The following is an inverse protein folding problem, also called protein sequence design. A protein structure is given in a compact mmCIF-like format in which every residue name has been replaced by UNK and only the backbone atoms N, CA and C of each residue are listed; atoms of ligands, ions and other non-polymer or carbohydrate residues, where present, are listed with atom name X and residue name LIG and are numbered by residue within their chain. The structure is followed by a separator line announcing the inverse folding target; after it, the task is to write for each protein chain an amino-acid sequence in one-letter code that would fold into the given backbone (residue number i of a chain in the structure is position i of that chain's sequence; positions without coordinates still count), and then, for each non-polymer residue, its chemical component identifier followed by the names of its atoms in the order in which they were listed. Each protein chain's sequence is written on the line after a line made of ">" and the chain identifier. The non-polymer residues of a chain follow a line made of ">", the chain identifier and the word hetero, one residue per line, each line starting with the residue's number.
data_IF_399291047179
#
_entry.id   IF_399291047179
#
_cell.length_a   1.000
_cell.length_b   1.000
_cell.length_c   1.000
_cell.angle_alpha   90.00
_cell.angle_beta   90.00
_cell.angle_gamma   90.00
#
_symmetry.space_group_name_H-M   'P 1'
#
loop_
_entity.id
_entity.type
_entity.pdbx_description
1 polymer ?
#
# COMPACT_ATOMS: atom_id res chain seq x y z
N UNK A 1 9.17 17.00 -0.40
CA UNK A 1 10.02 16.49 -1.66
C UNK A 1 11.56 17.24 -1.30
N UNK A 2 12.58 16.75 -0.92
CA UNK A 2 13.88 16.44 -1.58
C UNK A 2 14.48 15.48 -1.69
N UNK A 3 15.26 15.24 -2.61
CA UNK A 3 16.39 14.37 -2.74
C UNK A 3 17.43 14.46 -2.31
N UNK A 4 18.09 13.66 -1.75
CA UNK A 4 19.38 13.82 -0.86
C UNK A 4 20.01 14.57 -1.97
N UNK A 5 20.47 16.13 -1.37
CA UNK A 5 21.55 16.57 -2.56
C UNK A 5 22.83 16.39 -2.35
N UNK A 6 23.50 15.45 -1.58
CA UNK A 6 24.98 15.53 -1.27
C UNK A 6 25.01 14.04 -2.46
N UNK A 7 24.27 13.47 -3.18
CA UNK A 7 24.76 12.59 -4.06
C UNK A 7 23.77 12.37 -5.05
N UNK A 8 24.54 12.44 -6.62
CA UNK A 8 24.16 12.81 -7.95
C UNK A 8 23.75 11.20 -8.11
N UNK A 9 21.92 11.32 -7.62
CA UNK A 9 21.33 10.21 -7.80
C UNK A 9 20.94 10.17 -9.04
N UNK A 10 20.87 8.70 -10.00
CA UNK A 10 20.28 8.66 -11.65
C UNK A 10 18.68 8.73 -11.63
N UNK A 11 18.25 8.37 -10.76
CA UNK A 11 17.24 8.20 -10.77
C UNK A 11 16.51 8.21 -8.48
N UNK A 12 15.48 8.81 -8.63
CA UNK A 12 14.90 8.76 -7.25
C UNK A 12 14.31 7.69 -6.79
N UNK A 13 13.96 7.19 -7.94
CA UNK A 13 13.12 5.89 -8.01
C UNK A 13 13.76 4.68 -7.84
N UNK A 14 15.15 4.57 -8.03
CA UNK A 14 16.26 3.82 -8.34
C UNK A 14 16.55 3.56 -6.68
N UNK A 15 16.42 3.61 -5.49
CA UNK A 15 17.09 3.74 -4.12
C UNK A 15 16.55 5.18 -3.63
N UNK A 16 16.48 4.38 -1.99
CA UNK A 16 15.97 5.30 -1.21
C UNK A 16 16.74 5.95 -0.36
N UNK A 17 17.12 6.83 0.22
CA UNK A 17 18.03 7.59 0.80
C UNK A 17 17.46 8.36 2.08
N UNK A 18 17.76 8.09 3.10
CA UNK A 18 17.02 8.95 4.36
C UNK A 18 18.27 9.81 5.00
N UNK A 19 17.54 10.79 5.34
CA UNK A 19 18.81 11.89 6.17
C UNK A 19 18.27 11.88 8.01
N UNK A 20 19.01 12.08 8.44
CA UNK A 20 19.10 12.17 10.05
C UNK A 20 18.46 13.62 10.01
N UNK A 21 17.16 13.78 10.98
CA UNK A 21 17.04 15.30 11.12
C UNK A 21 17.71 16.49 11.86
N UNK A 22 18.99 16.05 12.27
CA UNK A 22 19.96 16.83 13.55
C UNK A 22 21.18 17.33 11.92
N UNK A 23 21.11 16.14 10.95
CA UNK A 23 22.46 16.09 9.67
C UNK A 23 21.59 16.05 8.62
N UNK A 24 20.68 17.39 8.44
CA UNK A 24 20.41 16.88 6.58
C UNK A 24 20.94 16.98 5.42
N UNK A 25 22.30 17.33 5.81
CA UNK A 25 23.60 17.28 4.55
C UNK A 25 23.35 15.84 4.33
N UNK A 26 23.81 14.81 5.21
CA UNK A 26 24.25 13.24 5.57
C UNK A 26 23.18 12.17 5.63
N UNK A 27 23.40 11.68 4.17
CA UNK A 27 22.18 10.79 3.51
C UNK A 27 22.99 9.45 3.52
N UNK A 28 22.04 8.59 4.23
CA UNK A 28 22.54 6.79 4.04
C UNK A 28 21.96 6.03 3.20
N UNK A 29 21.57 5.28 2.75
CA UNK A 29 20.69 4.73 1.45
C UNK A 29 20.20 3.26 2.09
N UNK A 30 18.67 2.92 2.10
CA UNK A 30 18.38 1.68 2.51
C UNK A 30 18.79 0.61 1.29
N UNK A 31 19.12 0.88 0.36
CA UNK A 31 19.66 -0.25 -0.50
C UNK A 31 18.07 -0.82 -1.51
N UNK A 32 17.17 -0.66 -0.92
CA UNK A 32 16.30 -0.73 -1.41
C UNK A 32 15.35 -0.26 -2.51
N UNK A 33 14.69 -0.13 -3.71
CA UNK A 33 13.91 1.35 -4.24
C UNK A 33 13.12 1.40 -3.53
N UNK A 34 12.60 3.13 -3.15
CA UNK A 34 10.96 3.93 -2.80
C UNK A 34 10.15 2.86 -3.57
N UNK A 35 8.88 2.78 -2.67
CA UNK A 35 7.77 2.16 -3.46
C UNK A 35 6.99 3.18 -4.19
N UNK A 36 6.27 1.76 -4.89
CA UNK A 36 5.65 2.51 -6.47
C UNK A 36 4.45 3.65 -5.24
N UNK A 37 4.85 4.80 -6.45
CA UNK A 37 3.46 5.87 -5.97
C UNK A 37 4.26 7.03 -4.97
N UNK A 38 5.85 6.79 -5.04
CA UNK A 38 6.96 7.54 -4.03
C UNK A 38 6.80 8.87 -5.06
N UNK A 39 6.55 9.94 -4.29
CA UNK A 39 6.56 11.32 -5.27
C UNK A 39 8.34 11.23 -5.40
N UNK A 40 8.42 11.66 -6.93
CA UNK A 40 9.98 11.31 -7.41
C UNK A 40 10.39 13.24 -8.02
N UNK A 41 8.98 13.78 -8.12
CA UNK A 41 8.99 15.06 -8.45
C UNK A 41 7.67 16.11 -8.77
N UNK A 42 7.81 16.73 -9.71
CA UNK A 42 6.13 17.75 -9.35
C UNK A 42 5.50 17.14 -10.63
N UNK A 43 4.19 16.19 -9.83
CA UNK A 43 3.70 15.41 -11.04
C UNK A 43 4.12 14.37 -11.09
N UNK A 44 4.94 13.70 -10.77
CA UNK A 44 5.58 12.29 -11.36
C UNK A 44 5.64 11.66 -9.63
N UNK A 45 5.96 10.42 -9.84
CA UNK A 45 5.67 9.02 -8.78
C UNK A 45 6.53 7.89 -9.36
N UNK A 46 7.12 7.34 -8.36
CA UNK A 46 7.83 5.89 -8.81
C UNK A 46 6.83 5.03 -9.42
N UNK A 47 7.23 4.40 -10.99
CA UNK A 47 6.69 3.18 -11.10
C UNK A 47 8.35 2.21 -11.82
N UNK A 48 8.06 0.79 -11.16
CA UNK A 48 9.31 -0.02 -11.34
C UNK A 48 10.55 0.95 -11.15
N UNK A 49 10.44 1.44 -10.79
CA UNK A 49 12.18 2.36 -10.73
C UNK A 49 12.25 3.40 -11.30
N UNK A 50 11.09 3.92 -11.72
CA UNK A 50 11.22 4.91 -12.93
C UNK A 50 10.52 6.05 -12.42
N UNK A 51 10.98 6.94 -12.20
CA UNK A 51 10.21 8.25 -11.98
C UNK A 51 9.18 8.95 -13.09
N UNK A 52 7.89 8.07 -13.25
CA UNK A 52 7.29 8.58 -13.97
C UNK A 52 5.88 9.44 -14.19
N UNK A 53 5.51 10.52 -14.73
CA UNK A 53 4.60 11.08 -14.37
C UNK A 53 3.10 10.59 -14.21
N UNK A 54 2.13 11.52 -13.66
CA UNK A 54 0.97 10.75 -12.17
C UNK A 54 -0.07 10.35 -14.00
N UNK A 55 -0.74 9.15 -13.57
CA UNK A 55 -1.45 9.34 -14.80
C UNK A 55 -2.64 10.02 -14.50
N UNK A 56 -3.40 10.85 -15.66
CA UNK A 56 -4.19 12.04 -15.66
C UNK A 56 -3.73 13.55 -15.67
N UNK A 57 -2.09 13.52 -15.90
CA UNK A 57 -1.41 14.63 -16.33
C UNK A 57 -0.40 14.41 -16.83
N UNK A 58 -0.51 13.61 -17.75
CA UNK A 58 0.14 13.30 -18.62
C UNK A 58 -0.27 14.03 -19.96
N UNK A 59 0.53 15.07 -20.70
CA UNK A 59 0.29 15.61 -21.85
C UNK A 59 1.13 14.54 -22.46
N UNK A 60 -0.43 13.87 -23.48
CA UNK A 60 -0.37 12.24 -24.36
C UNK A 60 0.73 13.06 -25.33
N UNK A 61 1.58 12.67 -25.82
CA UNK A 61 2.88 12.58 -26.95
C UNK A 61 2.37 11.47 -27.25
N UNK A 62 1.47 11.14 -28.23
CA UNK A 62 1.57 9.50 -28.66
C UNK A 62 2.56 9.39 -29.82
N UNK A 63 3.54 8.69 -29.37
CA UNK A 63 4.16 8.29 -30.68
C UNK A 63 3.77 6.53 -30.53
N UNK A 64 3.09 5.79 -31.39
CA UNK A 64 2.67 4.63 -31.79
C UNK A 64 3.94 3.96 -32.63
N UNK A 65 4.38 2.71 -32.33
CA UNK A 65 4.82 1.77 -33.09
C UNK A 65 4.47 0.44 -32.58
N UNK A 66 3.18 -0.30 -33.63
CA UNK A 66 3.45 -2.01 -33.13
C UNK A 66 4.48 -2.72 -33.81
N UNK A 67 5.56 -3.68 -33.59
CA UNK A 67 5.56 -4.82 -34.38
C UNK A 67 5.67 -6.23 -33.30
N UNK A 68 4.81 -7.02 -34.25
CA UNK A 68 4.52 -8.29 -34.37
C UNK A 68 6.29 -9.04 -34.75
N UNK A 69 7.11 -9.66 -34.50
CA UNK A 69 7.85 -11.47 -35.42
C UNK A 69 7.97 -12.40 -34.22
N UNK A 70 7.60 -13.52 -35.25
CA UNK A 70 7.79 -14.91 -35.09
C UNK A 70 8.91 -16.03 -34.75
N UNK A 71 9.42 -16.68 -34.16
CA UNK A 71 9.67 -17.88 -34.03
C UNK A 71 11.23 -17.82 -34.17
N UNK A 72 11.76 -18.09 -33.39
CA UNK A 72 12.67 -19.87 -33.64
C UNK A 72 13.19 -20.63 -32.50
N UNK A 73 12.56 -22.11 -32.64
CA UNK A 73 12.88 -22.97 -31.76
C UNK A 73 14.29 -22.84 -30.81
N UNK A 74 14.56 -22.90 -29.86
CA UNK A 74 15.34 -24.00 -29.50
C UNK A 74 15.38 -25.25 -28.51
N UNK A 75 15.27 -26.40 -28.40
CA UNK A 75 14.85 -27.48 -27.61
C UNK A 75 16.73 -27.39 -26.92
N UNK A 76 17.48 -26.91 -25.72
CA UNK A 76 18.69 -27.83 -25.17
C UNK A 76 18.34 -28.38 -23.76
N UNK A 77 18.48 -29.31 -23.10
CA UNK A 77 17.73 -29.50 -22.04
C UNK A 77 19.32 -28.98 -21.28
N UNK A 78 19.43 -28.61 -19.74
CA UNK A 78 20.12 -29.02 -17.98
C UNK A 78 19.74 -28.71 -17.46
N UNK A 79 18.98 -29.28 -16.49
CA UNK A 79 18.73 -29.06 -15.47
C UNK A 79 20.39 -28.15 -14.67
N UNK A 80 20.11 -26.89 -14.39
CA UNK A 80 20.97 -26.49 -13.36
C UNK A 80 20.14 -26.26 -12.34
N UNK A 81 19.54 -26.21 -11.35
CA UNK A 81 18.52 -25.69 -10.27
C UNK A 81 19.51 -24.31 -9.80
N UNK A 82 18.70 -23.37 -9.84
CA UNK A 82 18.98 -22.20 -10.09
C UNK A 82 18.43 -22.08 -8.30
N UNK A 83 19.36 -22.53 -7.23
CA UNK A 83 19.09 -22.77 -5.86
C UNK A 83 18.96 -21.20 -4.98
N UNK A 84 18.24 -20.42 -5.70
CA UNK A 84 18.24 -19.15 -5.53
C UNK A 84 16.79 -18.92 -5.35
N UNK A 85 16.49 -18.18 -3.94
CA UNK A 85 14.68 -17.79 -3.46
C UNK A 85 14.41 -16.95 -4.79
N UNK A 86 12.99 -17.77 -5.06
CA UNK A 86 12.37 -16.58 -6.01
C UNK A 86 11.26 -16.45 -6.34
N UNK A 87 10.33 -15.24 -5.98
CA UNK A 87 9.74 -14.73 -5.89
C UNK A 87 8.35 -15.52 -7.10
N UNK A 88 7.28 -16.07 -7.45
CA UNK A 88 6.25 -16.43 -8.23
C UNK A 88 5.88 -14.64 -8.93
N UNK A 89 5.57 -15.15 -10.02
CA UNK A 89 4.32 -13.65 -10.21
C UNK A 89 3.39 -13.61 -9.55
N UNK A 90 3.07 -12.08 -9.33
CA UNK A 90 1.82 -11.47 -8.78
C UNK A 90 0.51 -12.71 -9.28
N UNK A 91 -0.32 -12.80 -8.25
CA UNK A 91 -1.16 -13.05 -8.42
C UNK A 91 -1.97 -12.26 -8.88
N UNK A 92 -3.46 -12.41 -9.49
CA UNK A 92 -4.51 -11.63 -9.67
C UNK A 92 -4.57 -10.47 -8.57
N UNK A 93 -5.29 -9.36 -8.82
CA UNK A 93 -5.92 -8.61 -7.75
C UNK A 93 -7.12 -9.36 -7.19
N UNK A 94 -7.51 -9.30 -6.30
CA UNK A 94 -8.88 -9.47 -5.65
C UNK A 94 -9.89 -8.95 -6.51
N UNK A 95 -11.29 -8.73 -5.98
CA UNK A 95 -12.34 -7.82 -6.19
C UNK A 95 -12.11 -6.79 -5.15
N UNK A 96 -12.97 -5.94 -5.02
CA UNK A 96 -12.83 -4.64 -4.27
C UNK A 96 -13.47 -5.23 -2.88
N UNK A 97 -13.14 -4.75 -1.43
CA UNK A 97 -13.86 -5.16 -0.41
C UNK A 97 -14.83 -4.21 -0.37
N UNK A 98 -15.35 -3.21 -0.71
CA UNK A 98 -15.94 -2.43 -0.93
C UNK A 98 -17.40 -2.84 -2.49
N UNK A 99 -18.71 -2.30 -2.01
CA UNK A 99 -19.88 -2.63 -3.34
C UNK A 99 -20.06 -1.22 -3.31
N UNK A 100 -19.53 -0.06 -2.68
CA UNK A 100 -19.74 1.20 -2.93
C UNK A 100 -18.89 2.24 -2.20
N UNK A 101 -18.27 3.26 -2.74
CA UNK A 101 -17.27 3.81 -2.45
C UNK A 101 -16.06 3.25 -2.88
N UNK A 102 -14.96 3.96 -1.86
CA UNK A 102 -13.63 3.07 -1.53
C UNK A 102 -13.42 1.77 -1.10
N UNK A 103 -12.94 0.62 -1.46
CA UNK A 103 -12.59 -0.39 -0.55
C UNK A 103 -10.87 -0.82 -1.05
N UNK A 104 -10.58 -2.19 -0.39
CA UNK A 104 -9.13 -2.63 -0.25
C UNK A 104 -9.53 -3.74 -1.55
N UNK A 105 -8.20 -4.33 -2.20
CA UNK A 105 -8.29 -5.54 -2.87
C UNK A 105 -6.66 -5.48 -2.76
N UNK A 106 -6.57 -7.33 -2.53
CA UNK A 106 -5.34 -7.52 -2.19
C UNK A 106 -4.46 -8.92 -3.67
N UNK A 107 -3.58 -8.99 -3.29
CA UNK A 107 -2.88 -9.91 -4.05
C UNK A 107 -1.65 -10.64 -3.32
N UNK A 108 -1.13 -11.76 -3.93
CA UNK A 108 -0.43 -12.86 -2.79
C UNK A 108 0.40 -13.23 -4.10
N UNK A 109 1.76 -13.28 -3.62
CA UNK A 109 2.87 -14.52 -4.15
C UNK A 109 3.43 -15.13 -3.90
N UNK A 110 4.28 -16.44 -4.39
CA UNK A 110 4.61 -17.25 -3.38
C UNK A 110 5.82 -17.22 -3.84
N UNK A 111 6.92 -17.72 -2.63
CA UNK A 111 8.10 -17.38 -2.83
C UNK A 111 8.64 -18.97 -2.87
N UNK A 112 9.19 -19.24 -3.81
CA UNK A 112 10.17 -21.00 -4.64
C UNK A 112 11.44 -20.82 -4.52
N UNK A 113 11.93 -21.54 -3.08
CA UNK A 113 12.90 -22.60 -2.97
C UNK A 113 13.15 -23.75 -2.94
N UNK A 114 14.47 -24.07 -3.89
CA UNK A 114 15.09 -26.11 -3.65
C UNK A 114 13.35 -26.40 -4.32
N UNK A 115 12.73 -25.86 -5.36
CA UNK A 115 11.30 -26.63 -5.60
C UNK A 115 10.10 -26.63 -5.20
N UNK A 116 10.10 -25.84 -3.59
CA UNK A 116 9.04 -26.08 -2.20
C UNK A 116 8.66 -24.61 -2.03
N UNK A 117 7.72 -24.20 -1.96
CA UNK A 117 6.83 -23.37 -1.13
C UNK A 117 7.29 -22.37 -0.20
N UNK A 118 8.24 -21.46 0.18
CA UNK A 118 9.24 -21.22 1.21
C UNK A 118 8.35 -19.55 1.88
N UNK A 119 8.29 -19.33 3.07
CA UNK A 119 7.61 -18.35 3.07
C UNK A 119 8.92 -17.03 3.64
N UNK A 120 10.25 -17.77 3.92
CA UNK A 120 11.07 -17.01 4.69
C UNK A 120 12.28 -17.00 3.64
N UNK A 121 12.21 -17.41 2.65
CA UNK A 121 13.26 -17.87 1.86
C UNK A 121 13.69 -16.00 0.85
N UNK A 122 12.52 -15.46 0.28
CA UNK A 122 12.62 -14.51 -0.53
C UNK A 122 12.60 -13.42 0.47
N UNK A 123 13.74 -12.29 0.13
CA UNK A 123 13.03 -10.88 0.51
C UNK A 123 11.51 -10.23 0.49
N UNK A 124 11.09 -9.97 1.40
CA UNK A 124 9.85 -8.89 1.20
C UNK A 124 8.67 -9.26 1.43
N UNK A 125 7.81 -8.42 0.81
CA UNK A 125 6.50 -8.96 1.68
C UNK A 125 5.68 -10.49 -0.10
N UNK A 126 5.42 -11.21 0.57
CA UNK A 126 4.37 -11.85 -0.29
C UNK A 126 2.68 -11.39 -0.55
N UNK A 127 2.84 -10.64 0.09
CA UNK A 127 1.28 -10.01 0.06
C UNK A 127 1.24 -8.39 -0.25
N UNK A 128 0.41 -7.84 -1.11
CA UNK A 128 -0.02 -6.60 -1.10
C UNK A 128 -1.32 -6.13 -1.22
N UNK A 129 -1.61 -4.84 -0.63
CA UNK A 129 -2.87 -4.51 -0.39
C UNK A 129 -2.91 -3.34 -1.13
N UNK A 130 -3.57 -2.94 -2.06
CA UNK A 130 -4.19 -1.30 -2.14
C UNK A 130 -5.48 -0.66 -2.43
N UNK A 131 -5.72 0.26 -2.69
CA UNK A 131 -7.10 0.54 -2.80
C UNK A 131 -8.06 0.73 -3.83
N UNK A 132 -8.95 0.70 -3.87
CA UNK A 132 -9.78 0.42 -4.93
C UNK A 132 -11.21 1.22 -5.16
N UNK A 133 -12.18 1.53 -6.04
CA UNK A 133 -12.83 2.52 -6.85
C UNK A 133 -13.97 1.16 -6.72
N UNK A 134 -15.32 1.22 -6.27
CA UNK A 134 -15.82 0.39 -6.34
C UNK A 134 -17.33 0.42 -7.59
N UNK A 135 -16.80 1.51 -8.19
CA UNK A 135 -17.82 1.76 -9.45
C UNK A 135 -18.99 2.81 -9.31
N UNK A 136 -19.18 2.74 -8.03
CA UNK A 136 -20.41 3.59 -7.14
C UNK A 136 -20.39 4.25 -6.26
N UNK A 137 -20.62 5.03 -6.11
CA UNK A 137 -20.34 6.11 -4.71
C UNK A 137 -21.76 5.74 -3.98
N UNK A 138 -21.45 5.43 -2.46
CA UNK A 138 -22.20 5.33 -1.90
C UNK A 138 -23.26 5.98 -1.78
N UNK A 139 -24.81 5.85 -1.74
CA UNK A 139 -26.03 6.74 -1.40
C UNK A 139 -25.82 8.07 -0.45
N UNK A 140 -24.85 7.38 0.65
CA UNK A 140 -25.04 8.48 1.62
C UNK A 140 -23.28 7.97 2.62
N UNK A 141 -23.15 9.21 3.15
CA UNK A 141 -21.80 9.30 3.82
C UNK A 141 -22.17 8.40 4.70
N UNK A 142 -21.55 7.14 4.73
CA UNK A 142 -21.36 5.94 6.78
C UNK A 142 -20.09 6.01 7.04
N UNK A 143 -19.91 6.68 8.62
CA UNK A 143 -19.01 6.53 9.38
C UNK A 143 -19.35 4.88 9.73
N UNK A 144 -18.44 3.93 9.42
CA UNK A 144 -18.52 2.74 9.87
C UNK A 144 -18.24 2.81 11.35
N UNK A 145 -17.62 3.94 11.91
CA UNK A 145 -17.41 3.15 13.73
C UNK A 145 -18.88 3.55 14.33
N UNK A 146 -19.19 5.33 13.88
CA UNK A 146 -20.66 5.24 14.33
C UNK A 146 -21.58 4.31 14.00
N UNK A 147 -21.66 3.84 12.88
CA UNK A 147 -22.69 2.29 12.54
C UNK A 147 -22.43 0.92 13.78
N UNK A 148 -21.08 0.81 13.83
CA UNK A 148 -20.94 0.12 14.91
C UNK A 148 -21.03 0.11 16.74
N UNK A 149 -20.83 1.46 16.75
CA UNK A 149 -21.24 2.15 17.73
C UNK A 149 -22.92 2.05 17.93
N UNK A 150 -23.41 2.57 17.35
CA UNK A 150 -24.74 2.40 17.63
C UNK A 150 -25.60 1.06 17.42
N UNK A 151 -24.84 0.06 16.58
CA UNK A 151 -25.42 -0.91 16.73
C UNK A 151 -25.28 -1.74 18.34
N UNK A 152 -24.39 -1.54 19.31
CA UNK A 152 -24.03 -2.10 20.20
C UNK A 152 -24.75 -1.70 21.29
N UNK A 153 -24.79 0.26 21.15
CA UNK A 153 -25.84 0.57 22.11
C UNK A 153 -26.63 2.04 21.17
N UNK A 154 -27.46 2.40 21.31
CA UNK A 154 -28.30 3.68 21.07
C UNK A 154 -27.93 4.88 21.22
N UNK A 155 -27.03 5.33 22.54
CA UNK A 155 -26.10 6.22 22.97
C UNK A 155 -24.32 6.34 22.85
N UNK A 156 -24.21 5.00 22.18
CA UNK A 156 -22.95 5.15 21.93
C UNK A 156 -22.57 6.06 20.81
N UNK A 157 -21.17 6.64 20.70
CA UNK A 157 -20.55 7.64 20.01
C UNK A 157 -19.45 6.95 19.88
N UNK A 158 -18.41 7.02 18.76
CA UNK A 158 -17.10 6.68 18.17
C UNK A 158 -16.63 7.88 19.12
N UNK A 159 -15.34 6.57 19.83
CA UNK A 159 -14.39 7.04 20.85
C UNK A 159 -13.09 7.54 19.63
N UNK A 160 -12.33 8.22 19.11
CA UNK A 160 -11.19 7.76 18.86
C UNK A 160 -9.77 7.93 19.25
N UNK A 161 -9.02 6.61 19.84
CA UNK A 161 -8.53 6.33 20.92
C UNK A 161 -7.07 7.25 20.73
N UNK A 162 -6.65 7.76 21.49
CA UNK A 162 -5.24 8.78 21.50
C UNK A 162 -3.83 8.27 21.01
N UNK A 163 -3.88 7.01 20.88
CA UNK A 163 -3.09 6.01 20.90
C UNK A 163 -3.06 5.64 19.02
N UNK A 164 -2.67 6.27 18.21
CA UNK A 164 -2.34 5.93 17.09
C UNK A 164 -2.49 4.46 16.82
N UNK A 165 -1.95 3.14 17.26
CA UNK A 165 -1.78 1.93 17.25
C UNK A 165 -3.06 1.15 18.01
N UNK A 166 -3.93 1.63 18.35
CA UNK A 166 -5.26 1.21 18.50
C UNK A 166 -6.64 2.04 17.57
N UNK A 167 -6.28 3.01 16.83
CA UNK A 167 -7.30 3.38 15.62
C UNK A 167 -7.94 2.44 15.03
N UNK A 168 -7.46 1.19 14.77
CA UNK A 168 -7.86 0.24 13.67
C UNK A 168 -8.59 -0.60 14.94
N UNK A 169 -9.05 -0.28 15.63
CA UNK A 169 -10.22 -1.00 17.27
C UNK A 169 -11.27 -0.23 17.10
N UNK A 170 -12.38 -0.75 17.57
CA UNK A 170 -13.34 0.13 17.67
C UNK A 170 -13.62 0.47 19.06
N UNK A 171 -13.75 1.68 19.45
CA UNK A 171 -13.82 1.97 20.61
C UNK A 171 -15.21 3.15 20.70
N UNK A 172 -15.72 2.78 21.38
CA UNK A 172 -17.36 3.33 22.15
C UNK A 172 -17.51 4.29 23.17
N UNK A 173 -18.33 5.35 22.91
CA UNK A 173 -18.10 6.12 24.50
C UNK A 173 -19.75 5.91 24.85
N UNK A 174 -20.39 6.23 25.77
CA UNK A 174 -22.07 6.68 25.55
C UNK A 174 -21.68 7.93 26.13
N UNK A 175 -22.82 8.69 25.37
CA UNK A 175 -22.67 10.28 25.86
C UNK A 175 -23.52 10.73 27.00
N UNK A 176 -23.82 10.08 27.47
CA UNK A 176 -24.60 10.41 28.67
C UNK A 176 -23.32 9.57 30.07
N UNK A 177 -22.67 9.85 29.64
CA UNK A 177 -21.31 9.25 30.69
C UNK A 177 -20.22 8.20 30.72
N UNK A 178 -19.45 7.98 30.76
CA UNK A 178 -19.01 6.34 31.02
C UNK A 178 -17.20 6.41 30.80
N UNK A 179 -16.88 5.39 30.59
CA UNK A 179 -15.49 4.98 29.72
C UNK A 179 -15.47 4.68 28.37
N UNK A 180 -14.24 4.87 27.79
CA UNK A 180 -14.47 3.94 26.78
C UNK A 180 -14.42 2.08 26.90
N UNK A 181 -15.33 1.91 25.87
CA UNK A 181 -15.82 0.34 25.54
C UNK A 181 -14.78 -0.06 24.45
N UNK A 182 -14.19 -1.37 24.59
CA UNK A 182 -13.53 -1.95 23.08
C UNK A 182 -14.35 -2.62 22.52
N UNK A 183 -14.64 -2.21 21.00
CA UNK A 183 -15.56 -3.92 20.52
C UNK A 183 -14.59 -5.06 19.38
N UNK A 184 -13.74 -4.92 19.93
CA UNK A 184 -12.81 -5.54 18.87
C UNK A 184 -12.19 -5.13 17.95
N UNK A 185 -11.91 -5.52 16.34
CA UNK A 185 -11.41 -4.66 15.36
C UNK A 185 -12.47 -3.97 14.35
N UNK A 186 -11.97 -2.75 13.76
CA UNK A 186 -12.79 -2.24 12.19
C UNK A 186 -12.89 -2.96 11.41
N UNK A 187 -13.41 -3.03 10.35
CA UNK A 187 -13.40 -3.56 9.11
C UNK A 187 -12.70 -2.97 8.74
N UNK A 188 -11.93 -3.73 7.47
CA UNK A 188 -10.99 -3.71 6.57
C UNK A 188 -11.44 -2.35 5.55
N UNK A 189 -10.65 -1.65 5.08
CA UNK A 189 -10.73 -0.44 4.65
C UNK A 189 -11.61 1.10 5.12
N UNK A 190 -11.99 0.98 6.61
CA UNK A 190 -12.32 1.62 7.28
C UNK A 190 -11.09 3.06 7.56
N UNK A 191 -11.40 3.78 7.35
CA UNK A 191 -10.43 4.92 7.73
C UNK A 191 -10.21 5.07 8.99
N UNK A 192 -8.66 5.36 10.01
CA UNK A 192 -7.87 4.85 11.18
C UNK A 192 -8.32 6.83 11.97
N UNK A 193 -8.63 7.32 11.19
CA UNK A 193 -9.13 8.78 11.46
C UNK A 193 -9.61 9.47 10.85
N UNK A 194 -10.34 10.37 11.37
CA UNK A 194 -11.35 11.59 10.74
C UNK A 194 -10.39 12.13 10.17
N UNK A 195 -9.11 12.50 10.52
CA UNK A 195 -8.63 13.54 10.41
C UNK A 195 -7.20 13.10 9.08
N UNK A 196 -7.14 11.88 9.01
CA UNK A 196 -6.30 11.16 7.54
C UNK A 196 -7.36 9.97 6.64
N UNK A 197 -8.29 10.85 6.47
CA UNK A 197 -9.28 9.39 5.39
C UNK A 197 -8.74 8.43 4.65
N UNK A 198 -7.37 8.85 4.35
CA UNK A 198 -6.40 7.90 3.24
C UNK A 198 -6.00 6.91 4.26
N UNK A 199 -6.03 6.96 5.10
CA UNK A 199 -5.12 5.78 6.35
C UNK A 199 -6.13 4.90 6.34
N UNK A 200 -6.22 3.59 6.24
CA UNK A 200 -7.06 2.72 6.54
C UNK A 200 -6.62 1.23 7.38
N UNK A 201 -7.62 0.90 7.97
CA UNK A 201 -7.31 -0.48 8.16
C UNK A 201 -7.08 -1.58 7.45
N UNK A 202 -6.66 -2.59 8.19
CA UNK A 202 -6.33 -4.25 7.68
C UNK A 202 -6.54 -4.90 8.22
N UNK A 203 -6.99 -6.27 8.46
CA UNK A 203 -6.56 -7.06 9.60
C UNK A 203 -5.95 -6.55 10.90
N UNK A 204 -6.29 -5.34 11.57
CA UNK A 204 -6.18 -4.66 12.53
C UNK A 204 -4.94 -3.82 12.89
N UNK A 205 -4.11 -4.22 11.67
CA UNK A 205 -2.97 -2.90 11.45
C UNK A 205 -3.45 -1.56 10.90
N UNK A 206 -2.74 -0.72 11.14
CA UNK A 206 -3.18 0.91 10.37
C UNK A 206 -2.16 0.73 9.17
N UNK A 207 -2.92 0.44 7.91
CA UNK A 207 -2.13 0.80 6.50
C UNK A 207 -2.15 2.55 6.36
N UNK A 208 -0.90 3.04 6.48
CA UNK A 208 -0.62 4.31 6.71
C UNK A 208 -0.68 4.62 4.48
N UNK A 209 -1.61 4.70 3.82
CA UNK A 209 -1.48 4.99 2.58
C UNK A 209 -0.83 6.51 2.15
N UNK A 210 -0.45 7.33 3.08
CA UNK A 210 -0.05 8.26 3.41
C UNK A 210 1.32 8.27 3.84
N UNK A 211 1.64 7.57 4.84
CA UNK A 211 2.97 7.35 5.45
C UNK A 211 3.78 6.22 5.20
N UNK A 212 3.55 6.16 3.48
CA UNK A 212 5.04 5.32 2.96
C UNK A 212 6.45 6.57 2.59
N UNK A 213 6.46 7.13 2.91
CA UNK A 213 6.90 8.62 2.59
C UNK A 213 7.81 8.91 3.69
N UNK A 214 8.95 7.99 4.17
CA UNK A 214 10.00 8.56 5.07
C UNK A 214 11.12 7.43 4.93
#
# INVERSE_FOLDING_TARGET
>A
FSVCKSVKVRSACSRLWCAHRAMPHVCRSKRAPPLEGTPCGHNKWCVDRVCEPMPGHAIKTETTNTQTEVTVNKVEDKERENDKPEWTDWGRWSDCSASCGYGLRTRIRRCRYKGVISESACEGAGFQVRTCWAGAACATARDRRADICTRQHARFIPYLHPNETQHCEIWCVDYAGGGPSNFGALPDGTPCSYSRPYDVCFQVLLIFLTMFNL
#
